data_IF_580733687983
#
_entry.id   IF_580733687983
#
_cell.length_a   1.000
_cell.length_b   1.000
_cell.length_c   1.000
_cell.angle_alpha   90.00
_cell.angle_beta   90.00
_cell.angle_gamma   90.00
#
_symmetry.space_group_name_H-M   'P 1'
#
loop_
_entity.id
_entity.type
_entity.pdbx_description
1 polymer ?
2 polymer ?
3 polymer ?
4 polymer ?
5 non-polymer ?
6 non-polymer ?
7 non-polymer ?
8 non-polymer ?
9 non-polymer ?
10 water ?
#
loop_
_entity_poly.entity_id
_entity_poly.type
_entity_poly.pdbx_seq_one_letter_code
_entity_poly.pdbx_strand_id
2 'polydeoxyribonucleotide' '(DC)(DG)(DG)(DC)(8OG)(DT)(DA)(DC)(DG)' ?
3 'polydeoxyribonucleotide' '(DC)(DG)(DT)(DA)(DC)' ?
4 'polydeoxyribonucleotide' '(DG)(DC)(DC)(DG)' ?
#
# COMPACT_ATOMS: atom_id res chain seq x y z
N UNK A 9 2.95 6.38 26.90
CA UNK A 9 3.15 7.63 26.16
C UNK A 9 2.96 7.42 24.65
N UNK A 10 3.39 6.27 24.18
CA UNK A 10 3.24 5.88 22.77
C UNK A 10 2.39 4.61 22.72
N UNK A 11 1.18 4.66 22.17
CA UNK A 11 0.36 3.45 22.12
C UNK A 11 0.97 2.38 21.21
N UNK A 12 0.53 1.14 21.42
CA UNK A 12 1.20 0.03 20.77
C UNK A 12 0.72 -0.25 19.35
N UNK A 13 -0.47 0.20 18.98
CA UNK A 13 -0.99 -0.02 17.63
C UNK A 13 -0.86 1.27 16.82
N UNK A 14 -0.51 1.12 15.54
CA UNK A 14 -0.32 2.32 14.71
C UNK A 14 -1.60 3.08 14.50
N UNK A 15 -2.76 2.43 14.59
CA UNK A 15 -4.02 3.12 14.39
C UNK A 15 -4.42 3.96 15.58
N UNK A 16 -3.67 3.90 16.67
CA UNK A 16 -3.90 4.69 17.87
C UNK A 16 -3.07 5.97 17.91
N UNK A 17 -2.32 6.27 16.87
CA UNK A 17 -1.48 7.43 16.92
C UNK A 17 -1.38 8.09 15.54
N UNK A 18 -1.28 9.42 15.47
CA UNK A 18 -1.10 10.04 14.16
C UNK A 18 0.29 9.74 13.63
N UNK A 19 0.35 9.40 12.34
CA UNK A 19 1.63 9.19 11.66
C UNK A 19 1.65 10.07 10.42
N UNK A 20 2.41 11.16 10.44
CA UNK A 20 2.44 12.05 9.27
C UNK A 20 3.31 11.46 8.19
N UNK A 21 3.18 12.06 7.00
CA UNK A 21 3.89 11.57 5.85
C UNK A 21 5.38 11.81 5.98
N UNK A 22 5.74 12.99 6.45
CA UNK A 22 7.13 13.31 6.70
C UNK A 22 7.33 13.52 8.20
N UNK A 23 8.53 13.21 8.67
CA UNK A 23 8.71 13.11 10.11
C UNK A 23 10.17 13.39 10.47
N UNK A 24 10.59 12.97 11.67
CA UNK A 24 11.84 13.43 12.26
C UNK A 24 12.83 12.31 12.47
N UNK A 25 12.60 11.16 11.86
CA UNK A 25 13.48 10.00 12.06
C UNK A 25 13.60 9.21 10.77
N UNK A 26 13.69 9.93 9.65
CA UNK A 26 13.62 9.30 8.34
C UNK A 26 14.70 8.25 8.18
N UNK A 27 15.94 8.58 8.54
CA UNK A 27 17.03 7.64 8.35
C UNK A 27 16.88 6.37 9.18
N UNK A 28 16.48 6.52 10.44
CA UNK A 28 16.27 5.36 11.30
C UNK A 28 15.14 4.48 10.78
N UNK A 29 14.02 5.07 10.37
CA UNK A 29 12.92 4.24 9.90
C UNK A 29 13.28 3.51 8.61
N UNK A 30 14.02 4.17 7.71
CA UNK A 30 14.40 3.53 6.45
C UNK A 30 15.26 2.29 6.70
N UNK A 31 16.16 2.34 7.68
CA UNK A 31 17.01 1.20 7.99
C UNK A 31 16.19 0.04 8.49
N UNK A 32 15.28 0.30 9.43
CA UNK A 32 14.44 -0.76 9.94
C UNK A 32 13.56 -1.34 8.84
N UNK A 33 13.13 -0.49 7.90
CA UNK A 33 12.31 -0.99 6.82
C UNK A 33 13.11 -1.85 5.86
N UNK A 34 14.43 -1.65 5.76
CA UNK A 34 15.26 -2.60 5.00
C UNK A 34 15.17 -3.99 5.62
N UNK A 35 15.35 -4.06 6.95
CA UNK A 35 15.33 -5.36 7.61
C UNK A 35 13.95 -5.98 7.50
N UNK A 36 12.91 -5.16 7.52
CA UNK A 36 11.55 -5.69 7.38
C UNK A 36 11.37 -6.31 6.00
N UNK A 37 11.78 -5.59 4.96
CA UNK A 37 11.68 -6.07 3.60
C UNK A 37 12.47 -7.37 3.43
N UNK A 38 13.68 -7.41 3.97
CA UNK A 38 14.50 -8.61 3.83
C UNK A 38 13.86 -9.80 4.53
N UNK A 39 13.29 -9.58 5.72
CA UNK A 39 12.55 -10.65 6.39
C UNK A 39 11.43 -11.19 5.52
N UNK A 40 10.70 -10.30 4.86
CA UNK A 40 9.64 -10.75 3.97
C UNK A 40 10.18 -11.59 2.83
N UNK A 41 11.33 -11.22 2.29
CA UNK A 41 11.89 -12.00 1.20
C UNK A 41 12.25 -13.41 1.65
N UNK A 42 12.46 -13.61 2.95
CA UNK A 42 12.74 -14.93 3.51
C UNK A 42 11.50 -15.61 4.09
N UNK A 43 10.32 -15.03 3.92
CA UNK A 43 9.13 -15.63 4.48
C UNK A 43 8.94 -15.43 5.96
N UNK A 44 9.68 -14.53 6.60
CA UNK A 44 9.58 -14.35 8.05
C UNK A 44 8.58 -13.23 8.34
N UNK A 45 7.30 -13.60 8.32
CA UNK A 45 6.24 -12.60 8.45
C UNK A 45 6.25 -11.91 9.81
N UNK A 46 6.53 -12.66 10.88
CA UNK A 46 6.56 -12.06 12.20
C UNK A 46 7.63 -11.00 12.34
N UNK A 47 8.86 -11.34 11.91
CA UNK A 47 9.94 -10.36 11.96
C UNK A 47 9.64 -9.16 11.07
N UNK A 48 9.10 -9.41 9.87
CA UNK A 48 8.73 -8.29 8.99
C UNK A 48 7.81 -7.34 9.74
N UNK A 49 6.83 -7.90 10.46
CA UNK A 49 5.86 -7.05 11.13
C UNK A 49 6.50 -6.26 12.26
N UNK A 50 7.34 -6.90 13.06
CA UNK A 50 7.99 -6.18 14.14
C UNK A 50 8.84 -5.03 13.62
N UNK A 51 9.66 -5.28 12.59
CA UNK A 51 10.50 -4.23 12.05
C UNK A 51 9.65 -3.13 11.42
N UNK A 52 8.57 -3.49 10.72
CA UNK A 52 7.65 -2.47 10.18
C UNK A 52 7.04 -1.64 11.29
N UNK A 53 6.60 -2.29 12.39
CA UNK A 53 5.99 -1.55 13.49
C UNK A 53 7.01 -0.66 14.20
N UNK A 54 8.23 -1.15 14.40
CA UNK A 54 9.26 -0.33 15.03
C UNK A 54 9.57 0.90 14.18
N UNK A 55 9.72 0.70 12.88
CA UNK A 55 9.88 1.83 11.98
C UNK A 55 8.75 2.84 12.13
N UNK A 56 7.50 2.33 12.15
CA UNK A 56 6.35 3.22 12.22
C UNK A 56 6.33 4.02 13.52
N UNK A 57 6.73 3.39 14.64
CA UNK A 57 6.82 4.12 15.91
C UNK A 57 7.70 5.35 15.75
N UNK A 58 8.86 5.19 15.12
CA UNK A 58 9.76 6.33 14.94
C UNK A 58 9.13 7.41 14.07
N UNK A 59 8.34 7.03 13.07
CA UNK A 59 7.65 8.03 12.26
C UNK A 59 6.67 8.85 13.09
N UNK A 60 6.15 8.29 14.16
CA UNK A 60 5.13 8.96 14.95
C UNK A 60 5.70 9.85 16.03
N UNK A 61 7.01 9.79 16.25
CA UNK A 61 7.63 10.56 17.31
C UNK A 61 7.63 12.04 16.97
N UNK A 62 7.59 12.92 17.98
CA UNK A 62 7.53 14.35 17.72
C UNK A 62 8.88 15.01 17.46
N UNK A 63 9.99 14.29 17.57
CA UNK A 63 11.31 14.88 17.38
C UNK A 63 12.32 13.76 17.11
N UNK A 64 13.55 14.11 16.69
CA UNK A 64 14.54 13.08 16.38
C UNK A 64 14.96 12.28 17.61
N UNK A 65 15.17 10.99 17.41
CA UNK A 65 15.88 10.16 18.38
C UNK A 65 17.37 10.46 18.28
N UNK A 66 17.95 10.96 19.37
CA UNK A 66 19.38 11.25 19.39
C UNK A 66 20.16 10.34 20.32
N UNK A 67 19.51 9.80 21.33
CA UNK A 67 20.17 8.96 22.31
C UNK A 67 19.39 7.68 22.47
N UNK A 68 20.09 6.62 22.83
CA UNK A 68 19.45 5.33 22.95
C UNK A 68 18.41 5.33 24.06
N UNK A 69 18.63 6.11 25.12
CA UNK A 69 17.64 6.17 26.19
C UNK A 69 16.27 6.59 25.69
N UNK A 70 16.19 7.32 24.57
CA UNK A 70 14.87 7.72 24.08
C UNK A 70 14.05 6.53 23.60
N UNK A 71 14.65 5.36 23.39
CA UNK A 71 13.90 4.18 22.97
C UNK A 71 13.24 3.45 24.13
N UNK A 72 13.63 3.79 25.36
CA UNK A 72 13.06 3.13 26.54
C UNK A 72 11.56 3.31 26.59
N UNK A 73 10.86 2.21 26.79
CA UNK A 73 9.42 2.28 26.87
C UNK A 73 8.71 2.38 25.54
N UNK A 74 9.42 2.53 24.41
CA UNK A 74 8.71 2.59 23.13
C UNK A 74 8.27 1.19 22.72
N UNK A 75 7.04 1.00 22.29
CA UNK A 75 6.64 -0.35 21.88
C UNK A 75 7.37 -0.79 20.62
N UNK A 76 7.63 -2.09 20.55
CA UNK A 76 8.23 -2.79 19.42
C UNK A 76 9.73 -2.54 19.30
N UNK A 77 10.38 -1.95 20.30
CA UNK A 77 11.84 -1.86 20.34
C UNK A 77 12.34 -2.81 21.41
N UNK A 78 13.00 -3.88 20.96
CA UNK A 78 13.69 -4.80 21.84
C UNK A 78 15.16 -4.81 21.51
N UNK A 79 15.84 -5.92 21.79
CA UNK A 79 17.28 -5.97 21.65
C UNK A 79 17.71 -5.66 20.22
N UNK A 80 17.03 -6.25 19.23
CA UNK A 80 17.50 -6.17 17.85
C UNK A 80 17.26 -4.78 17.25
N UNK A 81 16.04 -4.27 17.32
CA UNK A 81 15.74 -2.96 16.75
C UNK A 81 16.53 -1.89 17.48
N UNK A 82 16.75 -2.06 18.78
CA UNK A 82 17.49 -1.03 19.52
C UNK A 82 18.96 -1.03 19.12
N UNK A 83 19.52 -2.20 18.80
CA UNK A 83 20.91 -2.28 18.38
C UNK A 83 21.10 -1.64 17.01
N UNK A 84 20.16 -1.85 16.10
CA UNK A 84 20.20 -1.15 14.82
C UNK A 84 20.27 0.36 15.03
N UNK A 85 19.37 0.90 15.87
CA UNK A 85 19.35 2.33 16.08
C UNK A 85 20.65 2.79 16.73
N UNK A 86 21.11 2.05 17.72
CA UNK A 86 22.34 2.40 18.42
C UNK A 86 23.50 2.52 17.46
N UNK A 87 23.62 1.55 16.54
CA UNK A 87 24.72 1.61 15.58
C UNK A 87 24.57 2.79 14.64
N UNK A 88 23.35 3.09 14.22
CA UNK A 88 23.16 4.26 13.36
C UNK A 88 23.49 5.54 14.12
N UNK A 89 23.13 5.62 15.41
CA UNK A 89 23.42 6.82 16.18
C UNK A 89 24.92 6.98 16.41
N UNK A 90 25.64 5.89 16.63
CA UNK A 90 27.06 5.93 16.94
C UNK A 90 27.96 5.97 15.71
N UNK A 91 27.54 5.40 14.58
CA UNK A 91 28.42 5.28 13.43
C UNK A 91 27.84 5.77 12.12
N UNK A 92 26.56 6.16 12.09
CA UNK A 92 25.91 6.58 10.87
C UNK A 92 25.56 5.46 9.93
N UNK A 93 25.84 4.21 10.31
CA UNK A 93 25.56 3.04 9.49
C UNK A 93 25.39 1.85 10.43
N UNK A 94 24.52 0.92 10.04
CA UNK A 94 24.33 -0.33 10.78
C UNK A 94 24.85 -1.48 9.91
N UNK A 95 25.80 -2.26 10.46
CA UNK A 95 26.50 -3.23 9.62
C UNK A 95 25.53 -4.25 9.03
N UNK A 96 24.59 -4.72 9.84
CA UNK A 96 23.61 -5.69 9.35
C UNK A 96 22.81 -5.13 8.18
N UNK A 97 22.38 -3.87 8.28
CA UNK A 97 21.59 -3.26 7.23
C UNK A 97 22.42 -3.12 5.95
N UNK A 98 23.67 -2.70 6.10
CA UNK A 98 24.52 -2.57 4.92
C UNK A 98 24.82 -3.91 4.27
N UNK A 99 24.99 -4.94 5.08
CA UNK A 99 25.19 -6.26 4.52
C UNK A 99 23.97 -6.71 3.74
N UNK A 100 22.77 -6.48 4.29
CA UNK A 100 21.57 -6.83 3.53
C UNK A 100 21.56 -6.08 2.21
N UNK A 101 21.84 -4.78 2.25
CA UNK A 101 21.69 -3.92 1.07
C UNK A 101 22.52 -4.42 -0.10
N UNK A 102 23.74 -4.85 0.17
CA UNK A 102 24.64 -5.26 -0.91
C UNK A 102 24.53 -6.74 -1.23
N UNK A 103 23.68 -7.49 -0.52
CA UNK A 103 23.62 -8.92 -0.75
C UNK A 103 22.90 -9.24 -2.06
N UNK A 104 23.40 -10.28 -2.74
CA UNK A 104 22.83 -10.67 -4.02
C UNK A 104 21.38 -11.09 -3.85
N UNK A 105 21.08 -11.77 -2.75
CA UNK A 105 19.73 -12.21 -2.46
C UNK A 105 18.78 -11.02 -2.34
N UNK A 106 19.12 -10.06 -1.46
CA UNK A 106 18.25 -8.91 -1.27
C UNK A 106 18.02 -8.18 -2.59
N UNK A 107 19.11 -7.86 -3.30
CA UNK A 107 18.97 -7.05 -4.51
C UNK A 107 18.12 -7.75 -5.56
N UNK A 108 18.31 -9.07 -5.71
CA UNK A 108 17.56 -9.81 -6.74
C UNK A 108 16.11 -10.02 -6.33
N UNK A 109 15.85 -10.39 -5.08
CA UNK A 109 14.46 -10.52 -4.64
C UNK A 109 13.71 -9.19 -4.75
N UNK A 110 14.38 -8.09 -4.43
CA UNK A 110 13.77 -6.78 -4.60
C UNK A 110 13.46 -6.51 -6.06
N UNK A 111 14.45 -6.71 -6.95
CA UNK A 111 14.25 -6.50 -8.38
C UNK A 111 13.10 -7.37 -8.91
N UNK A 112 13.07 -8.64 -8.51
CA UNK A 112 12.05 -9.53 -9.05
C UNK A 112 10.67 -9.24 -8.46
N UNK A 113 10.57 -9.03 -7.15
CA UNK A 113 9.24 -8.82 -6.59
C UNK A 113 8.64 -7.48 -7.00
N UNK A 114 9.49 -6.51 -7.36
CA UNK A 114 9.00 -5.25 -7.90
C UNK A 114 8.28 -5.43 -9.23
N UNK A 115 8.44 -6.58 -9.89
CA UNK A 115 7.73 -6.81 -11.14
C UNK A 115 6.25 -7.06 -10.86
N UNK A 116 5.38 -6.41 -11.63
CA UNK A 116 3.95 -6.64 -11.55
C UNK A 116 3.63 -8.06 -12.04
N UNK A 117 3.07 -8.88 -11.16
CA UNK A 117 2.84 -10.27 -11.47
C UNK A 117 3.80 -11.24 -10.79
N UNK A 118 4.83 -10.73 -10.11
CA UNK A 118 5.84 -11.55 -9.44
C UNK A 118 5.78 -11.28 -7.94
N UNK A 119 5.55 -12.32 -7.14
CA UNK A 119 5.59 -12.24 -5.70
C UNK A 119 6.82 -12.95 -5.13
N UNK A 120 6.90 -12.95 -3.79
CA UNK A 120 8.07 -13.54 -3.14
C UNK A 120 8.27 -14.99 -3.58
N UNK A 121 7.20 -15.78 -3.65
CA UNK A 121 7.37 -17.20 -3.95
C UNK A 121 7.90 -17.38 -5.36
N UNK A 122 7.40 -16.60 -6.32
CA UNK A 122 7.91 -16.74 -7.68
C UNK A 122 9.36 -16.28 -7.76
N UNK A 123 9.64 -15.11 -7.19
CA UNK A 123 11.00 -14.57 -7.17
C UNK A 123 11.98 -15.53 -6.55
N UNK A 124 11.58 -16.15 -5.44
CA UNK A 124 12.48 -17.06 -4.75
C UNK A 124 12.78 -18.28 -5.61
N UNK A 125 11.78 -18.79 -6.32
CA UNK A 125 12.03 -19.96 -7.18
C UNK A 125 13.00 -19.61 -8.28
N UNK A 126 12.78 -18.47 -8.94
CA UNK A 126 13.73 -18.00 -9.96
C UNK A 126 15.13 -17.80 -9.38
N UNK A 127 15.23 -17.23 -8.18
CA UNK A 127 16.53 -17.03 -7.55
C UNK A 127 17.26 -18.36 -7.42
N UNK A 128 16.55 -19.38 -6.93
CA UNK A 128 17.15 -20.69 -6.72
C UNK A 128 17.50 -21.37 -8.03
N UNK A 129 16.81 -21.03 -9.12
CA UNK A 129 17.19 -21.54 -10.43
C UNK A 129 18.41 -20.82 -11.00
N UNK A 130 18.93 -19.83 -10.29
CA UNK A 130 20.09 -19.11 -10.72
C UNK A 130 19.82 -17.82 -11.46
N UNK A 131 18.56 -17.43 -11.62
CA UNK A 131 18.24 -16.21 -12.33
C UNK A 131 18.53 -14.99 -11.46
N UNK A 132 19.02 -13.92 -12.10
CA UNK A 132 19.43 -12.74 -11.36
C UNK A 132 18.98 -11.42 -11.98
N UNK A 133 18.71 -11.35 -13.29
CA UNK A 133 18.46 -10.07 -13.95
C UNK A 133 17.15 -10.12 -14.72
N UNK A 134 16.64 -8.93 -15.06
CA UNK A 134 15.43 -8.89 -15.89
C UNK A 134 15.69 -9.54 -17.24
N UNK A 135 16.88 -9.34 -17.79
CA UNK A 135 17.20 -10.00 -19.06
C UNK A 135 17.25 -11.52 -18.90
N UNK A 136 17.68 -12.03 -17.75
CA UNK A 136 17.54 -13.46 -17.49
C UNK A 136 16.10 -13.91 -17.67
N UNK A 137 15.14 -13.09 -17.24
CA UNK A 137 13.74 -13.49 -17.32
C UNK A 137 13.22 -13.37 -18.75
N UNK A 138 13.60 -12.29 -19.43
CA UNK A 138 13.21 -12.12 -20.82
C UNK A 138 13.66 -13.29 -21.69
N UNK A 139 14.85 -13.87 -21.43
CA UNK A 139 15.36 -14.99 -22.22
C UNK A 139 14.61 -16.30 -22.00
N UNK A 140 13.71 -16.35 -21.02
CA UNK A 140 13.02 -17.59 -20.67
C UNK A 140 11.52 -17.34 -20.55
N UNK A 141 10.90 -16.76 -21.60
CA UNK A 141 9.49 -16.40 -21.50
C UNK A 141 8.60 -17.60 -21.35
N UNK A 142 9.12 -18.80 -21.62
CA UNK A 142 8.41 -20.03 -21.30
C UNK A 142 7.93 -20.04 -19.87
N UNK A 143 8.64 -19.32 -18.99
CA UNK A 143 8.37 -19.36 -17.57
C UNK A 143 7.48 -18.22 -17.10
N UNK A 144 6.94 -17.40 -17.99
CA UNK A 144 6.23 -16.19 -17.59
C UNK A 144 4.76 -16.26 -17.93
N UNK A 145 3.92 -15.79 -17.01
CA UNK A 145 2.52 -15.60 -17.30
C UNK A 145 2.31 -14.36 -18.16
N UNK A 146 1.11 -14.24 -18.73
CA UNK A 146 0.78 -13.04 -19.50
C UNK A 146 0.87 -11.80 -18.62
N UNK A 147 0.49 -11.91 -17.36
CA UNK A 147 0.59 -10.79 -16.45
C UNK A 147 2.05 -10.39 -16.25
N UNK A 148 2.90 -11.40 -16.02
CA UNK A 148 4.32 -11.16 -15.79
C UNK A 148 4.99 -10.62 -17.03
N UNK A 149 4.60 -11.12 -18.20
CA UNK A 149 5.10 -10.58 -19.45
C UNK A 149 4.80 -9.09 -19.55
N UNK A 150 3.57 -8.70 -19.20
CA UNK A 150 3.20 -7.29 -19.21
C UNK A 150 4.01 -6.51 -18.20
N UNK A 151 4.13 -7.05 -16.99
CA UNK A 151 4.92 -6.38 -15.97
C UNK A 151 6.36 -6.20 -16.39
N UNK A 152 6.91 -7.18 -17.11
CA UNK A 152 8.31 -7.10 -17.52
C UNK A 152 8.47 -6.13 -18.70
N UNK A 153 7.59 -6.21 -19.71
CA UNK A 153 7.63 -5.25 -20.81
C UNK A 153 7.54 -3.81 -20.32
N UNK A 154 6.67 -3.56 -19.35
CA UNK A 154 6.42 -2.20 -18.88
C UNK A 154 7.27 -1.84 -17.67
N UNK A 155 8.25 -2.68 -17.33
CA UNK A 155 8.91 -2.52 -16.04
C UNK A 155 9.58 -1.15 -15.90
N UNK A 156 10.19 -0.65 -16.97
CA UNK A 156 10.92 0.60 -16.86
C UNK A 156 9.98 1.75 -16.55
N UNK A 157 8.89 1.88 -17.30
CA UNK A 157 7.91 2.92 -16.99
C UNK A 157 7.33 2.74 -15.60
N UNK A 158 7.03 1.51 -15.21
CA UNK A 158 6.38 1.28 -13.93
C UNK A 158 7.34 1.57 -12.77
N UNK A 159 8.64 1.63 -13.03
CA UNK A 159 9.62 1.96 -12.01
C UNK A 159 9.81 3.46 -11.86
N UNK A 160 9.20 4.25 -12.72
CA UNK A 160 9.28 5.71 -12.70
C UNK A 160 8.16 6.26 -11.84
N UNK A 161 8.43 7.12 -10.85
CA UNK A 161 7.33 7.56 -9.97
C UNK A 161 6.23 8.28 -10.72
N UNK A 162 5.00 7.94 -10.37
CA UNK A 162 3.84 8.69 -10.78
C UNK A 162 3.75 9.98 -9.99
N UNK A 163 3.45 11.07 -10.67
CA UNK A 163 3.41 12.39 -10.03
C UNK A 163 1.97 12.84 -9.82
N UNK A 164 1.78 13.71 -8.82
CA UNK A 164 0.44 14.22 -8.54
C UNK A 164 -0.15 14.93 -9.76
N UNK A 165 0.71 15.57 -10.56
CA UNK A 165 0.26 16.11 -11.85
C UNK A 165 -0.37 15.03 -12.71
N UNK A 166 0.21 13.84 -12.74
CA UNK A 166 -0.34 12.78 -13.57
C UNK A 166 -1.72 12.38 -13.11
N UNK A 167 -1.95 12.48 -11.79
CA UNK A 167 -3.13 11.87 -11.19
C UNK A 167 -4.39 12.61 -11.64
N UNK A 168 -4.36 13.94 -11.60
CA UNK A 168 -5.52 14.71 -12.02
C UNK A 168 -5.95 14.38 -13.44
N UNK A 169 -4.98 14.22 -14.35
CA UNK A 169 -5.31 13.89 -15.73
C UNK A 169 -5.96 12.52 -15.82
N UNK A 170 -5.38 11.52 -15.14
CA UNK A 170 -5.96 10.19 -15.12
C UNK A 170 -7.38 10.21 -14.56
N UNK A 171 -7.60 10.98 -13.49
CA UNK A 171 -8.91 10.94 -12.87
C UNK A 171 -9.98 11.45 -13.82
N UNK A 172 -9.68 12.53 -14.55
CA UNK A 172 -10.64 13.05 -15.52
C UNK A 172 -10.99 11.99 -16.55
N UNK A 173 -9.98 11.23 -16.98
CA UNK A 173 -10.21 10.22 -17.99
C UNK A 173 -11.06 9.08 -17.43
N UNK A 174 -10.77 8.65 -16.20
CA UNK A 174 -11.59 7.61 -15.56
C UNK A 174 -13.02 8.10 -15.34
N UNK A 175 -13.16 9.33 -14.88
CA UNK A 175 -14.50 9.88 -14.68
C UNK A 175 -15.30 9.91 -15.97
N UNK A 176 -14.66 10.21 -17.10
CA UNK A 176 -15.38 10.25 -18.37
C UNK A 176 -15.94 8.88 -18.71
N UNK A 177 -15.12 7.84 -18.58
CA UNK A 177 -15.58 6.49 -18.87
C UNK A 177 -16.64 6.05 -17.87
N UNK A 178 -16.41 6.34 -16.59
CA UNK A 178 -17.36 5.97 -15.53
C UNK A 178 -18.72 6.62 -15.78
N UNK A 179 -18.72 7.88 -16.22
CA UNK A 179 -19.99 8.58 -16.42
C UNK A 179 -20.80 8.06 -17.59
N UNK A 180 -20.12 7.52 -18.61
CA UNK A 180 -20.83 6.84 -19.71
C UNK A 180 -21.30 5.46 -19.28
N UNK A 181 -20.48 4.76 -18.49
CA UNK A 181 -20.87 3.43 -18.05
C UNK A 181 -22.08 3.50 -17.14
N UNK A 182 -22.15 4.51 -16.28
CA UNK A 182 -23.24 4.65 -15.32
C UNK A 182 -23.35 6.10 -14.87
N UNK A 183 -24.22 6.87 -15.51
CA UNK A 183 -24.43 8.27 -15.07
C UNK A 183 -24.74 8.34 -13.58
N UNK A 184 -24.10 9.31 -12.92
CA UNK A 184 -24.24 9.49 -11.51
C UNK A 184 -23.14 8.82 -10.70
N UNK A 185 -22.38 7.93 -11.31
CA UNK A 185 -21.34 7.22 -10.57
C UNK A 185 -20.20 8.18 -10.27
N UNK A 186 -19.51 7.94 -9.16
CA UNK A 186 -18.45 8.84 -8.74
C UNK A 186 -17.13 8.10 -8.64
N UNK A 187 -16.06 8.89 -8.73
CA UNK A 187 -14.69 8.40 -8.69
C UNK A 187 -14.00 9.13 -7.56
N UNK A 188 -13.40 8.38 -6.64
CA UNK A 188 -12.69 8.96 -5.51
C UNK A 188 -11.25 8.47 -5.52
N UNK A 189 -10.31 9.41 -5.43
CA UNK A 189 -8.89 9.10 -5.32
C UNK A 189 -8.60 8.50 -3.96
N UNK A 190 -7.93 7.34 -3.92
CA UNK A 190 -7.60 6.72 -2.65
C UNK A 190 -6.09 6.47 -2.57
N UNK A 191 -5.69 5.42 -1.86
CA UNK A 191 -4.30 5.06 -1.69
C UNK A 191 -3.40 6.19 -1.23
N UNK A 192 -2.12 6.08 -1.61
CA UNK A 192 -1.11 7.00 -1.09
C UNK A 192 -1.37 8.46 -1.44
N UNK A 193 -1.92 8.72 -2.62
CA UNK A 193 -2.18 10.12 -2.97
C UNK A 193 -3.22 10.72 -2.05
N UNK A 194 -4.19 9.93 -1.61
CA UNK A 194 -5.16 10.52 -0.70
C UNK A 194 -4.53 10.82 0.66
N UNK A 195 -3.46 10.11 1.02
CA UNK A 195 -2.74 10.37 2.26
C UNK A 195 -1.78 11.54 2.13
N UNK A 196 -1.76 12.21 0.96
CA UNK A 196 -0.91 13.37 0.76
C UNK A 196 0.40 13.12 0.05
N UNK A 197 0.66 11.90 -0.39
CA UNK A 197 1.93 11.65 -1.08
C UNK A 197 2.00 12.49 -2.35
N UNK A 198 3.21 12.88 -2.70
CA UNK A 198 3.38 13.68 -3.90
C UNK A 198 3.74 12.82 -5.10
N UNK A 199 4.15 11.59 -4.86
CA UNK A 199 4.38 10.67 -5.95
C UNK A 199 4.00 9.28 -5.46
N UNK A 200 3.99 8.33 -6.39
CA UNK A 200 3.55 6.98 -6.04
C UNK A 200 3.93 5.99 -7.13
N UNK A 201 3.72 4.72 -6.82
CA UNK A 201 3.97 3.65 -7.77
C UNK A 201 2.75 3.32 -8.62
N UNK A 202 1.57 3.82 -8.23
CA UNK A 202 0.33 3.55 -8.95
C UNK A 202 -0.67 4.60 -8.51
N UNK A 203 -1.85 4.58 -9.13
CA UNK A 203 -2.95 5.47 -8.76
C UNK A 203 -4.15 4.57 -8.44
N UNK A 204 -4.79 4.85 -7.31
CA UNK A 204 -5.88 4.04 -6.77
C UNK A 204 -7.17 4.83 -6.79
N UNK A 205 -8.24 4.25 -7.34
CA UNK A 205 -9.52 4.91 -7.43
C UNK A 205 -10.60 3.99 -6.87
N UNK A 206 -11.54 4.59 -6.18
CA UNK A 206 -12.72 3.90 -5.67
C UNK A 206 -13.96 4.49 -6.33
N UNK A 207 -14.81 3.63 -6.86
CA UNK A 207 -15.97 4.02 -7.67
C UNK A 207 -17.23 3.57 -6.95
N UNK A 208 -18.26 4.41 -6.92
CA UNK A 208 -19.52 4.00 -6.33
C UNK A 208 -20.65 4.74 -7.04
N UNK A 209 -21.88 4.51 -6.54
CA UNK A 209 -23.03 5.22 -7.07
C UNK A 209 -23.99 5.45 -5.91
N UNK A 210 -24.65 6.62 -5.85
CA UNK A 210 -25.48 6.94 -4.68
C UNK A 210 -26.71 6.05 -4.50
N UNK A 211 -27.12 5.30 -5.50
CA UNK A 211 -28.29 4.43 -5.42
C UNK A 211 -27.82 3.00 -5.24
N UNK A 212 -27.99 2.48 -4.03
CA UNK A 212 -27.55 1.14 -3.69
C UNK A 212 -28.01 0.12 -4.72
N UNK A 213 -27.06 -0.67 -5.20
CA UNK A 213 -27.29 -1.69 -6.20
C UNK A 213 -27.00 -1.26 -7.62
N UNK A 214 -27.02 0.03 -7.91
CA UNK A 214 -26.78 0.48 -9.28
C UNK A 214 -25.34 0.21 -9.71
N UNK A 215 -24.42 0.04 -8.75
CA UNK A 215 -23.03 -0.24 -9.06
C UNK A 215 -22.78 -1.66 -9.53
N UNK A 216 -23.75 -2.55 -9.38
CA UNK A 216 -23.58 -3.94 -9.81
C UNK A 216 -23.27 -3.98 -11.30
N UNK A 217 -22.26 -4.77 -11.68
CA UNK A 217 -21.87 -4.92 -13.08
C UNK A 217 -21.11 -3.75 -13.66
N UNK A 218 -20.67 -2.80 -12.84
CA UNK A 218 -20.15 -1.56 -13.36
C UNK A 218 -18.75 -1.69 -13.94
N UNK A 219 -17.87 -2.38 -13.26
CA UNK A 219 -16.47 -2.32 -13.67
C UNK A 219 -16.21 -2.90 -15.06
N UNK A 220 -16.87 -3.99 -15.49
CA UNK A 220 -16.66 -4.43 -16.89
C UNK A 220 -17.04 -3.37 -17.90
N UNK A 221 -18.09 -2.61 -17.60
CA UNK A 221 -18.55 -1.56 -18.50
C UNK A 221 -17.52 -0.43 -18.57
N UNK A 222 -16.94 -0.09 -17.42
CA UNK A 222 -15.90 0.93 -17.38
C UNK A 222 -14.67 0.46 -18.15
N UNK A 223 -14.26 -0.78 -17.91
CA UNK A 223 -13.03 -1.28 -18.53
C UNK A 223 -13.18 -1.36 -20.04
N UNK A 224 -14.36 -1.77 -20.52
CA UNK A 224 -14.59 -1.85 -21.96
C UNK A 224 -14.49 -0.48 -22.60
N UNK A 225 -14.99 0.54 -21.92
CA UNK A 225 -14.95 1.88 -22.45
C UNK A 225 -13.52 2.44 -22.44
N UNK A 226 -12.77 2.21 -21.37
CA UNK A 226 -11.38 2.64 -21.39
C UNK A 226 -10.59 1.92 -22.48
N UNK A 227 -10.84 0.63 -22.65
CA UNK A 227 -10.12 -0.13 -23.66
C UNK A 227 -10.44 0.41 -25.05
N UNK A 228 -11.69 0.77 -25.30
CA UNK A 228 -12.08 1.30 -26.60
C UNK A 228 -11.47 2.66 -26.87
N UNK A 229 -11.14 3.42 -25.84
CA UNK A 229 -10.46 4.69 -26.01
C UNK A 229 -8.96 4.53 -26.21
N UNK A 230 -8.44 3.29 -26.26
CA UNK A 230 -7.03 3.02 -26.44
C UNK A 230 -6.16 3.26 -25.22
N UNK A 231 -6.74 3.36 -24.03
CA UNK A 231 -6.02 3.78 -22.83
C UNK A 231 -5.49 2.62 -21.99
N UNK A 232 -5.86 1.40 -22.31
CA UNK A 232 -5.52 0.25 -21.48
C UNK A 232 -4.44 -0.53 -22.19
N UNK A 233 -3.25 -0.55 -21.59
CA UNK A 233 -2.16 -1.35 -22.10
C UNK A 233 -2.26 -2.78 -21.62
N UNK A 234 -2.82 -2.99 -20.42
CA UNK A 234 -2.98 -4.32 -19.87
C UNK A 234 -4.14 -4.31 -18.88
N UNK A 235 -5.01 -5.29 -18.99
CA UNK A 235 -5.82 -5.69 -17.83
C UNK A 235 -6.22 -7.15 -17.97
N UNK A 236 -6.71 -7.71 -16.89
CA UNK A 236 -7.19 -9.09 -16.85
C UNK A 236 -8.63 -9.23 -17.36
N UNK A 256 -17.79 -11.07 -14.50
CA UNK A 256 -18.11 -10.23 -13.34
C UNK A 256 -16.87 -10.01 -12.46
N UNK A 257 -16.56 -8.75 -12.18
CA UNK A 257 -15.48 -8.42 -11.24
C UNK A 257 -15.72 -7.04 -10.66
N UNK A 258 -15.01 -6.73 -9.56
CA UNK A 258 -15.14 -5.45 -8.87
C UNK A 258 -13.81 -4.76 -8.56
N UNK A 259 -12.68 -5.39 -8.86
CA UNK A 259 -11.36 -4.77 -8.72
C UNK A 259 -10.65 -5.02 -10.03
N UNK A 260 -9.94 -4.03 -10.53
CA UNK A 260 -9.17 -4.18 -11.75
C UNK A 260 -7.78 -3.62 -11.49
N UNK A 261 -6.73 -4.41 -11.80
CA UNK A 261 -5.36 -3.95 -11.64
C UNK A 261 -4.81 -3.78 -13.04
N UNK A 262 -4.76 -2.57 -13.55
CA UNK A 262 -4.42 -2.42 -14.95
C UNK A 262 -3.21 -1.54 -15.13
N UNK A 263 -2.77 -1.50 -16.38
CA UNK A 263 -1.69 -0.63 -16.83
C UNK A 263 -2.31 0.29 -17.87
N UNK A 264 -2.21 1.58 -17.61
CA UNK A 264 -2.83 2.64 -18.38
C UNK A 264 -1.78 3.33 -19.23
N UNK A 265 -2.21 3.80 -20.39
CA UNK A 265 -1.42 4.67 -21.24
C UNK A 265 -1.68 6.12 -20.86
N UNK A 266 -0.68 6.76 -20.30
CA UNK A 266 -0.79 8.14 -19.85
C UNK A 266 -0.03 9.09 -20.76
N UNK A 267 -0.70 10.09 -21.35
CA UNK A 267 0.01 11.13 -22.10
C UNK A 267 1.22 11.71 -21.40
N UNK A 268 2.24 12.00 -22.20
CA UNK A 268 3.44 12.73 -21.84
C UNK A 268 3.76 13.63 -23.03
N UNK A 269 4.50 14.71 -22.80
CA UNK A 269 4.85 15.61 -23.92
C UNK A 269 5.38 14.86 -25.13
N UNK A 270 4.61 14.87 -26.23
CA UNK A 270 5.04 14.19 -27.44
C UNK A 270 5.15 12.68 -27.35
N UNK A 271 4.65 12.09 -26.26
CA UNK A 271 4.72 10.64 -26.14
C UNK A 271 3.71 10.20 -25.07
N UNK A 272 4.04 9.16 -24.33
CA UNK A 272 3.17 8.64 -23.28
C UNK A 272 4.02 7.74 -22.40
N UNK A 273 3.47 7.33 -21.26
CA UNK A 273 4.14 6.35 -20.43
C UNK A 273 3.09 5.44 -19.80
N UNK A 274 3.53 4.24 -19.46
CA UNK A 274 2.64 3.27 -18.81
C UNK A 274 2.55 3.58 -17.33
N UNK A 275 1.35 3.48 -16.76
CA UNK A 275 1.13 3.73 -15.34
C UNK A 275 0.18 2.66 -14.78
N UNK A 276 0.54 2.15 -13.60
CA UNK A 276 -0.36 1.22 -12.91
C UNK A 276 -1.52 2.00 -12.28
N UNK A 277 -2.74 1.53 -12.53
CA UNK A 277 -3.97 2.09 -11.99
C UNK A 277 -4.82 0.95 -11.46
N UNK A 278 -5.35 1.13 -10.26
CA UNK A 278 -6.24 0.19 -9.61
C UNK A 278 -7.60 0.83 -9.53
N UNK A 279 -8.60 0.10 -9.99
CA UNK A 279 -9.97 0.55 -9.90
C UNK A 279 -10.75 -0.44 -9.05
N UNK A 280 -11.57 0.07 -8.15
CA UNK A 280 -12.36 -0.77 -7.28
C UNK A 280 -13.75 -0.17 -7.21
N UNK A 281 -14.76 -1.03 -7.25
CA UNK A 281 -16.15 -0.61 -7.13
C UNK A 281 -16.68 -1.11 -5.79
N UNK A 282 -17.48 -0.27 -5.13
CA UNK A 282 -18.14 -0.67 -3.89
C UNK A 282 -19.54 -0.12 -3.89
N UNK A 283 -20.52 -0.83 -3.31
CA UNK A 283 -21.83 -0.21 -3.11
C UNK A 283 -21.74 0.89 -2.08
N UNK A 284 -22.64 1.88 -2.19
CA UNK A 284 -22.52 3.05 -1.32
C UNK A 284 -22.63 2.64 0.15
N UNK A 285 -23.42 1.62 0.47
CA UNK A 285 -23.48 1.16 1.87
C UNK A 285 -22.11 0.78 2.41
N UNK A 286 -21.21 0.29 1.56
CA UNK A 286 -19.89 -0.16 1.99
C UNK A 286 -18.81 0.88 1.75
N UNK A 287 -19.17 2.01 1.16
CA UNK A 287 -18.17 2.96 0.70
C UNK A 287 -17.23 3.43 1.82
N UNK A 288 -17.71 3.76 3.01
CA UNK A 288 -16.79 4.15 4.08
C UNK A 288 -15.77 3.08 4.39
N UNK A 289 -16.20 1.81 4.39
CA UNK A 289 -15.26 0.74 4.68
C UNK A 289 -14.25 0.58 3.57
N UNK A 290 -14.70 0.75 2.32
CA UNK A 290 -13.77 0.57 1.21
C UNK A 290 -12.81 1.74 1.12
N UNK A 291 -13.32 2.94 1.34
CA UNK A 291 -12.46 4.13 1.40
C UNK A 291 -11.39 3.96 2.46
N UNK A 292 -11.80 3.53 3.65
CA UNK A 292 -10.86 3.35 4.74
C UNK A 292 -9.80 2.33 4.36
N UNK A 293 -10.25 1.18 3.85
CA UNK A 293 -9.32 0.13 3.48
C UNK A 293 -8.36 0.54 2.38
N UNK A 294 -8.89 1.13 1.31
CA UNK A 294 -8.05 1.46 0.16
C UNK A 294 -7.23 2.73 0.37
N UNK A 295 -7.49 3.50 1.42
CA UNK A 295 -6.63 4.64 1.69
C UNK A 295 -5.37 4.26 2.46
N UNK A 296 -5.37 3.16 3.18
CA UNK A 296 -4.16 2.67 3.81
C UNK A 296 -3.66 3.59 4.93
N UNK A 297 -2.35 3.60 5.23
CA UNK A 297 -1.33 2.74 4.62
C UNK A 297 -1.61 1.24 4.82
N UNK A 298 -0.83 0.41 4.11
CA UNK A 298 -0.97 -1.02 4.27
C UNK A 298 -0.79 -1.41 5.74
N UNK A 299 0.26 -0.88 6.35
CA UNK A 299 0.48 -1.21 7.76
C UNK A 299 -0.63 -0.66 8.65
N UNK A 300 -1.06 0.58 8.38
CA UNK A 300 -2.15 1.15 9.14
C UNK A 300 -3.38 0.24 9.13
N UNK A 301 -3.73 -0.31 7.95
CA UNK A 301 -4.94 -1.12 7.86
C UNK A 301 -4.77 -2.47 8.57
N UNK A 302 -3.61 -3.10 8.45
CA UNK A 302 -3.35 -4.34 9.18
C UNK A 302 -3.44 -4.11 10.68
N UNK A 303 -2.85 -3.00 11.15
CA UNK A 303 -2.90 -2.66 12.57
C UNK A 303 -4.32 -2.36 13.01
N UNK A 304 -5.07 -1.63 12.18
CA UNK A 304 -6.46 -1.33 12.50
C UNK A 304 -7.30 -2.58 12.57
N UNK A 305 -7.12 -3.51 11.62
CA UNK A 305 -7.89 -4.75 11.69
C UNK A 305 -7.45 -5.62 12.86
N UNK A 306 -6.15 -5.62 13.17
CA UNK A 306 -5.69 -6.37 14.32
C UNK A 306 -6.27 -5.78 15.60
N UNK A 307 -6.25 -4.44 15.71
CA UNK A 307 -6.82 -3.76 16.86
C UNK A 307 -8.30 -4.10 17.01
N UNK A 308 -9.05 -3.97 15.91
CA UNK A 308 -10.47 -4.27 15.92
C UNK A 308 -10.75 -5.65 16.49
N UNK A 309 -10.08 -6.66 15.95
CA UNK A 309 -10.33 -8.05 16.35
C UNK A 309 -9.83 -8.31 17.76
N UNK A 310 -8.61 -7.92 18.07
CA UNK A 310 -7.99 -8.33 19.33
C UNK A 310 -8.39 -7.46 20.50
N UNK A 311 -8.64 -6.19 20.27
CA UNK A 311 -9.00 -5.32 21.39
C UNK A 311 -10.49 -5.12 21.52
N UNK A 312 -11.22 -5.20 20.43
CA UNK A 312 -12.65 -4.91 20.44
C UNK A 312 -13.51 -6.09 20.06
N UNK A 313 -12.94 -7.21 19.63
CA UNK A 313 -13.73 -8.36 19.27
C UNK A 313 -14.60 -8.17 18.05
N UNK A 314 -14.27 -7.20 17.21
CA UNK A 314 -14.99 -6.89 15.99
C UNK A 314 -14.13 -7.20 14.77
N UNK A 315 -14.77 -7.68 13.69
CA UNK A 315 -14.05 -8.14 12.50
C UNK A 315 -14.21 -7.12 11.39
N UNK A 316 -13.11 -6.52 10.97
CA UNK A 316 -13.12 -5.41 10.04
C UNK A 316 -12.53 -5.83 8.69
N UNK A 317 -13.18 -5.42 7.60
CA UNK A 317 -12.58 -5.52 6.27
C UNK A 317 -13.10 -4.38 5.41
N UNK A 318 -12.79 -4.42 4.10
CA UNK A 318 -13.17 -3.31 3.23
C UNK A 318 -14.63 -3.34 2.83
N UNK A 319 -15.38 -4.32 3.34
CA UNK A 319 -16.82 -4.38 3.13
C UNK A 319 -17.64 -3.98 4.35
N UNK A 320 -17.10 -4.05 5.55
CA UNK A 320 -17.93 -3.87 6.73
C UNK A 320 -17.20 -4.19 8.01
N UNK A 321 -17.96 -4.10 9.10
CA UNK A 321 -17.46 -4.32 10.46
C UNK A 321 -18.49 -5.19 11.18
N UNK A 322 -18.06 -6.38 11.56
CA UNK A 322 -18.93 -7.47 11.99
C UNK A 322 -18.72 -7.75 13.46
N UNK A 323 -19.85 -7.81 14.19
CA UNK A 323 -19.87 -8.21 15.57
C UNK A 323 -20.24 -9.69 15.59
N UNK A 324 -19.30 -10.58 15.90
CA UNK A 324 -19.58 -12.01 15.81
C UNK A 324 -20.35 -12.56 17.00
N UNK A 325 -20.55 -11.77 18.06
CA UNK A 325 -21.45 -12.17 19.13
C UNK A 325 -22.92 -11.91 18.74
N UNK A 326 -23.26 -10.66 18.42
CA UNK A 326 -24.61 -10.36 17.98
C UNK A 326 -24.87 -10.77 16.53
N UNK A 327 -23.84 -11.16 15.80
CA UNK A 327 -23.97 -11.52 14.39
C UNK A 327 -24.61 -10.38 13.60
N UNK A 328 -24.08 -9.17 13.78
CA UNK A 328 -24.57 -7.97 13.13
C UNK A 328 -23.43 -7.16 12.53
N UNK A 329 -23.74 -6.45 11.45
CA UNK A 329 -22.83 -5.51 10.79
C UNK A 329 -23.15 -4.09 11.24
N UNK A 330 -22.10 -3.35 11.54
CA UNK A 330 -22.25 -1.93 11.83
C UNK A 330 -22.51 -1.17 10.53
N UNK A 331 -23.48 -0.28 10.54
CA UNK A 331 -23.69 0.61 9.41
C UNK A 331 -22.79 1.82 9.65
N UNK A 332 -22.08 2.22 8.64
CA UNK A 332 -21.26 3.42 8.73
C UNK A 332 -21.63 4.32 7.58
N UNK A 333 -21.77 5.61 7.88
CA UNK A 333 -21.97 6.61 6.85
C UNK A 333 -20.70 7.38 6.53
N UNK A 334 -19.62 7.15 7.28
CA UNK A 334 -18.39 7.91 7.12
C UNK A 334 -17.24 7.13 7.74
N UNK A 335 -16.01 7.49 7.34
CA UNK A 335 -14.89 6.97 8.07
C UNK A 335 -14.94 7.39 9.53
N UNK A 336 -15.38 8.62 9.81
CA UNK A 336 -15.52 9.04 11.20
C UNK A 336 -16.36 8.05 12.00
N UNK A 337 -17.47 7.57 11.43
CA UNK A 337 -18.31 6.57 12.12
C UNK A 337 -17.51 5.36 12.51
N UNK A 338 -16.62 4.90 11.60
CA UNK A 338 -15.90 3.65 11.84
C UNK A 338 -14.91 3.82 12.99
N UNK A 339 -14.16 4.93 12.99
CA UNK A 339 -13.27 5.18 14.11
C UNK A 339 -14.06 5.23 15.42
N UNK A 340 -15.19 5.93 15.43
CA UNK A 340 -15.99 5.98 16.65
C UNK A 340 -16.45 4.58 17.08
N UNK A 341 -16.93 3.76 16.13
CA UNK A 341 -17.31 2.39 16.44
C UNK A 341 -16.20 1.68 17.21
N UNK A 342 -14.96 1.87 16.78
CA UNK A 342 -13.81 1.16 17.33
C UNK A 342 -13.22 1.84 18.54
N UNK A 343 -13.80 2.95 19.01
CA UNK A 343 -13.26 3.62 20.17
C UNK A 343 -11.92 4.29 19.95
N UNK A 344 -11.63 4.71 18.73
CA UNK A 344 -10.37 5.35 18.35
C UNK A 344 -10.63 6.80 18.00
N UNK A 345 -9.69 7.67 18.36
CA UNK A 345 -9.77 9.04 17.87
C UNK A 345 -9.61 9.06 16.35
N UNK A 346 -10.39 9.90 15.69
CA UNK A 346 -10.35 9.97 14.24
C UNK A 346 -8.98 10.46 13.76
N UNK A 347 -8.48 9.86 12.69
CA UNK A 347 -7.23 10.25 12.06
C UNK A 347 -7.55 10.58 10.61
N UNK A 348 -7.28 11.79 10.14
CA UNK A 348 -7.45 12.05 8.73
C UNK A 348 -6.46 11.22 7.94
N UNK A 349 -6.70 11.06 6.63
CA UNK A 349 -5.79 10.24 5.79
C UNK A 349 -4.34 10.62 5.87
N UNK A 350 -4.04 11.92 5.98
CA UNK A 350 -2.66 12.35 6.04
C UNK A 350 -1.98 11.99 7.36
N UNK A 351 -2.72 11.49 8.35
CA UNK A 351 -2.11 10.98 9.57
C UNK A 351 -2.18 9.46 9.68
N UNK A 352 -2.44 8.78 8.56
CA UNK A 352 -2.45 7.32 8.52
C UNK A 352 -1.23 6.77 7.79
N UNK A 353 -0.15 7.54 7.75
CA UNK A 353 1.06 7.12 7.03
C UNK A 353 1.96 6.22 7.86
N UNK A 354 1.38 5.21 8.51
CA UNK A 354 2.15 4.24 9.27
C UNK A 354 3.07 3.42 8.39
X LIG E 1 -2.83 0.46 -6.04
X LIG F 1 -1.25 3.01 -4.45
X LIG G 1 5.23 -7.97 -7.65
X LIG H 1 -0.68 8.79 -27.02
X LIG I 1 9.13 -14.61 11.42
X LIG J 1 -11.34 -6.62 2.32
X LIG K 1 -0.58 3.00 0.00
X LIG K 1 -0.10 3.01 -1.44
X LIG K 1 -1.12 3.50 -2.41
X LIG K 1 0.24 1.59 -1.83
X LIG K 1 1.38 3.58 -1.77
X LIG K 1 2.03 3.19 -3.23
X LIG K 1 0.96 2.60 -4.14
X LIG K 1 3.22 2.23 -3.24
X LIG K 1 2.46 4.50 -3.85
X LIG L 1 7.90 11.68 -1.68
X LIG L 1 6.12 11.35 -1.38
X LIG L 1 5.57 10.77 -2.61
X LIG L 1 5.99 10.40 -0.29
X LIG L 1 5.44 12.62 -1.11
#
# INVERSE_FOLDING_TARGET
GSAAASPAWMPAYACQRPTPLTHHNTGLSEALEILAEAAGFEGSEGRLLTFCRAASVLKALPSPVTTLSQLQGLPHFGEHSSRVVQELLEHGVCEEVERVRRSERYQTMKLFTQIFGVGVKTADRWYREGLRTLDDLREQPQKLTQQQKAGLQHHQDLSTPVLRSDVDALQQVVEEAVGQALPGATVTLTGGFRRGKLQGHDVDFLITHPKEGQEAGLLPRVMCRLQDQGLILYHQHQHSCCESPTRLAQQSHMDAFERSFCIFRLPQPGSWKAVRVDLVVAPVSQFPFALLGWTGSKLFQRELRRFSRKEKGLWLNSHGLFDPEQKTFFQAASEEDIFRHLGLEYLPPEQRNA
MG MG
MG MG
NA NA
CL CL
CL CL
CL CL
PPV O11 P1 O21 O31 OPP P2 O12 O22 O32
EPE C10 S O1S O2S O3S
#
